data_IF_414428791816
#
_entry.id   IF_414428791816
#
_cell.length_a   1.000
_cell.length_b   1.000
_cell.length_c   1.000
_cell.angle_alpha   90.00
_cell.angle_beta   90.00
_cell.angle_gamma   90.00
#
_symmetry.space_group_name_H-M   'P 1'
#
loop_
_entity.id
_entity.type
_entity.pdbx_description
1 polymer ?
#
# COMPACT_ATOMS: atom_id res chain seq x y z
N UNK A 1 -72.15 -21.62 -74.77
CA UNK A 1 -71.14 -20.69 -73.98
C UNK A 1 -69.57 -20.87 -72.96
N UNK A 2 -69.07 -21.27 -73.80
CA UNK A 2 -67.86 -21.80 -73.00
C UNK A 2 -67.10 -20.96 -71.99
N UNK A 3 -66.88 -21.28 -70.67
CA UNK A 3 -66.86 -20.83 -69.86
C UNK A 3 -65.09 -21.02 -69.84
N UNK A 4 -64.64 -19.96 -70.13
CA UNK A 4 -63.14 -19.75 -70.04
C UNK A 4 -62.26 -19.98 -68.39
N UNK A 5 -62.04 -21.24 -68.17
CA UNK A 5 -61.11 -20.90 -66.40
C UNK A 5 -60.11 -20.00 -66.48
N UNK A 6 -59.94 -19.08 -65.45
CA UNK A 6 -58.36 -17.99 -65.88
C UNK A 6 -57.10 -18.87 -65.36
N UNK A 7 -56.20 -19.17 -65.76
CA UNK A 7 -55.05 -19.42 -65.35
C UNK A 7 -54.22 -18.78 -64.66
N UNK A 8 -54.23 -19.12 -62.97
CA UNK A 8 -53.51 -18.50 -62.11
C UNK A 8 -52.35 -17.87 -62.27
N UNK A 9 -51.55 -16.96 -63.19
CA UNK A 9 -50.30 -16.55 -63.62
C UNK A 9 -49.86 -16.30 -61.79
N UNK A 10 -49.00 -17.11 -61.49
CA UNK A 10 -48.01 -16.85 -60.69
C UNK A 10 -46.19 -16.67 -60.73
N UNK A 11 -45.97 -15.63 -60.36
CA UNK A 11 -44.88 -15.01 -60.38
C UNK A 11 -43.58 -15.64 -59.75
N UNK A 12 -42.49 -16.30 -61.05
CA UNK A 12 -41.97 -16.85 -60.35
C UNK A 12 -40.91 -16.07 -59.06
N UNK A 13 -40.55 -17.09 -57.84
CA UNK A 13 -39.92 -16.44 -56.52
C UNK A 13 -38.60 -15.70 -57.35
N UNK A 14 -38.34 -14.54 -57.05
CA UNK A 14 -37.07 -13.76 -57.01
C UNK A 14 -36.13 -14.65 -55.83
N UNK A 15 -35.01 -15.09 -56.44
CA UNK A 15 -34.20 -15.88 -55.40
C UNK A 15 -33.78 -14.72 -54.27
N UNK A 16 -33.08 -14.94 -53.18
CA UNK A 16 -32.66 -13.33 -51.93
C UNK A 16 -31.34 -14.42 -52.14
N UNK A 17 -30.73 -13.27 -51.62
CA UNK A 17 -29.24 -13.57 -51.82
C UNK A 17 -28.94 -14.44 -50.63
N UNK A 18 -28.36 -15.17 -50.39
CA UNK A 18 -28.08 -16.01 -49.30
C UNK A 18 -26.94 -14.90 -48.20
N UNK A 19 -27.08 -15.05 -46.89
CA UNK A 19 -26.80 -14.11 -46.18
C UNK A 19 -25.40 -15.04 -45.49
N UNK A 20 -24.90 -15.68 -45.89
CA UNK A 20 -24.11 -16.35 -45.32
C UNK A 20 -22.48 -15.57 -44.61
N UNK A 21 -22.05 -14.64 -45.56
CA UNK A 21 -21.16 -14.12 -45.39
C UNK A 21 -20.78 -13.22 -44.03
N UNK A 22 -22.19 -12.63 -43.68
CA UNK A 22 -22.52 -11.88 -42.89
C UNK A 22 -22.12 -12.07 -41.80
N UNK A 23 -22.52 -13.16 -41.49
CA UNK A 23 -22.44 -13.56 -40.32
C UNK A 23 -20.55 -13.98 -39.58
N UNK A 24 -19.55 -14.51 -40.41
CA UNK A 24 -18.31 -14.45 -40.13
C UNK A 24 -17.99 -13.12 -39.75
N UNK A 25 -18.26 -11.77 -40.08
CA UNK A 25 -17.32 -10.29 -39.91
C UNK A 25 -18.39 -10.16 -38.51
N UNK A 26 -19.69 -10.44 -37.99
CA UNK A 26 -20.09 -9.87 -37.17
C UNK A 26 -19.51 -10.65 -36.02
N UNK A 27 -19.23 -12.32 -35.84
CA UNK A 27 -18.27 -12.81 -34.90
C UNK A 27 -17.04 -11.88 -34.80
N UNK A 28 -16.03 -11.97 -35.26
CA UNK A 28 -14.87 -10.83 -35.19
C UNK A 28 -14.97 -9.81 -34.38
N UNK A 29 -16.16 -8.78 -34.78
CA UNK A 29 -16.34 -7.80 -33.96
C UNK A 29 -17.03 -8.25 -32.16
N UNK A 30 -17.63 -9.05 -32.15
CA UNK A 30 -17.87 -9.31 -30.76
C UNK A 30 -17.06 -9.95 -30.11
N UNK A 31 -16.17 -10.69 -30.66
CA UNK A 31 -15.12 -11.16 -29.84
C UNK A 31 -14.10 -10.29 -29.28
N UNK A 32 -13.53 -8.98 -30.25
CA UNK A 32 -12.64 -8.06 -30.08
C UNK A 32 -13.56 -7.15 -28.59
N UNK A 33 -14.65 -6.75 -28.49
CA UNK A 33 -15.40 -5.99 -27.21
C UNK A 33 -15.07 -6.46 -26.43
N UNK A 34 -15.20 -8.31 -26.19
CA UNK A 34 -14.93 -8.70 -24.92
C UNK A 34 -13.71 -8.91 -24.25
N UNK A 35 -12.65 -9.07 -25.22
CA UNK A 35 -11.27 -8.54 -25.26
C UNK A 35 -10.46 -7.42 -24.48
N UNK A 36 -11.09 -6.33 -25.14
CA UNK A 36 -11.30 -5.10 -24.55
C UNK A 36 -12.01 -4.72 -23.68
N UNK A 37 -12.93 -5.71 -23.50
CA UNK A 37 -13.51 -5.41 -21.77
C UNK A 37 -12.77 -5.70 -20.63
N UNK A 38 -12.51 -7.54 -21.05
CA UNK A 38 -12.09 -8.58 -20.42
C UNK A 38 -10.11 -7.47 -20.14
N UNK A 39 -9.95 -6.51 -20.87
CA UNK A 39 -8.57 -6.13 -20.43
C UNK A 39 -8.78 -5.07 -19.73
N UNK A 40 -9.92 -4.16 -19.70
CA UNK A 40 -9.88 -3.59 -18.85
C UNK A 40 -10.57 -3.62 -17.84
N UNK A 41 -10.71 -4.85 -17.03
CA UNK A 41 -11.21 -5.15 -15.67
C UNK A 41 -9.93 -5.65 -15.65
N UNK A 42 -9.09 -5.93 -16.14
CA UNK A 42 -7.58 -7.00 -15.16
C UNK A 42 -6.95 -5.52 -15.39
N UNK A 43 -6.75 -4.92 -16.24
CA UNK A 43 -5.92 -3.33 -15.81
C UNK A 43 -6.03 -2.38 -14.79
N UNK A 44 -7.39 -2.12 -14.62
CA UNK A 44 -7.81 -1.74 -13.22
C UNK A 44 -8.26 -2.76 -11.91
N UNK A 45 -7.01 -3.70 -11.36
CA UNK A 45 -6.96 -4.07 -10.49
C UNK A 45 -6.28 -2.82 -9.71
N UNK A 46 -7.03 -2.35 -8.82
CA UNK A 46 -6.72 -1.37 -7.75
C UNK A 46 -5.49 -1.62 -6.79
N UNK A 47 -4.58 -1.06 -7.01
CA UNK A 47 -2.91 -1.23 -6.25
C UNK A 47 -3.92 -2.10 -5.10
N UNK A 48 -3.58 -3.59 -4.76
CA UNK A 48 -3.86 -3.87 -3.45
C UNK A 48 -3.30 -3.55 -2.56
N UNK A 49 -3.37 -2.61 -1.61
CA UNK A 49 -2.52 -1.56 -0.72
C UNK A 49 -2.50 -2.36 0.56
N UNK A 50 -1.32 -3.44 -0.04
CA UNK A 50 -0.98 -4.33 1.34
C UNK A 50 -1.05 -3.50 2.46
N UNK A 51 -1.83 -3.25 3.54
CA UNK A 51 -2.80 -2.83 4.71
C UNK A 51 -0.79 -2.13 5.21
N UNK A 52 -0.50 -1.27 4.96
CA UNK A 52 0.66 -0.96 5.77
C UNK A 52 0.68 -1.47 7.35
N UNK A 53 1.40 -2.73 7.63
CA UNK A 53 1.56 -3.35 8.89
C UNK A 53 2.35 -2.10 9.97
N UNK A 54 1.93 -1.73 10.63
CA UNK A 54 2.53 -1.01 11.56
C UNK A 54 2.13 -1.64 13.04
N UNK A 55 3.41 -1.51 13.56
CA UNK A 55 3.86 -2.17 14.93
C UNK A 55 3.94 -0.77 16.38
N UNK A 56 3.02 -0.79 17.23
CA UNK A 56 2.88 0.14 18.44
C UNK A 56 4.11 -0.40 18.90
N UNK A 57 5.50 0.61 19.10
CA UNK A 57 7.00 0.21 19.68
C UNK A 57 6.75 1.72 21.49
N UNK A 58 6.88 0.82 22.22
CA UNK A 58 7.24 1.70 23.50
C UNK A 58 8.49 1.49 23.36
N UNK A 59 9.03 3.06 23.49
CA UNK A 59 10.44 3.40 23.72
C UNK A 59 10.81 3.49 25.55
N UNK A 60 11.65 3.62 25.97
CA UNK A 60 11.52 2.92 27.67
C UNK A 60 13.14 3.30 27.93
N UNK A 61 13.45 4.64 29.12
CA UNK A 61 14.65 4.82 29.27
C UNK A 61 14.73 5.32 31.08
N UNK A 62 15.51 4.07 31.88
CA UNK A 62 15.65 4.97 32.91
C UNK A 62 16.69 6.08 33.09
N UNK A 63 16.14 7.66 33.59
CA UNK A 63 16.99 8.59 34.03
C UNK A 63 15.33 9.15 35.09
N UNK A 64 16.43 9.01 36.28
CA UNK A 64 15.48 9.55 37.55
C UNK A 64 15.90 11.25 37.56
N UNK A 65 17.15 11.32 37.54
CA UNK A 65 17.93 12.85 37.41
C UNK A 65 17.71 13.47 36.58
N UNK A 66 16.61 12.95 35.16
CA UNK A 66 16.31 13.92 33.96
C UNK A 66 15.24 14.62 34.74
N UNK A 67 15.39 16.10 33.81
CA UNK A 67 14.31 16.89 34.04
C UNK A 67 13.19 16.82 33.05
N UNK A 68 13.81 16.38 31.83
CA UNK A 68 13.63 16.20 30.53
C UNK A 68 14.43 15.26 29.60
N UNK A 69 13.67 14.23 28.56
CA UNK A 69 14.23 13.59 28.11
C UNK A 69 13.44 13.31 26.77
N UNK A 70 13.87 13.13 25.98
CA UNK A 70 13.69 13.31 24.14
C UNK A 70 14.01 11.86 23.40
N UNK A 71 13.38 11.98 22.65
CA UNK A 71 13.85 10.77 21.64
C UNK A 71 14.49 11.22 20.22
N UNK A 72 15.38 11.46 19.32
CA UNK A 72 15.49 11.13 18.41
C UNK A 72 15.70 10.15 17.13
N UNK A 73 15.25 9.93 16.09
CA UNK A 73 15.44 8.91 15.10
C UNK A 73 14.81 9.14 13.83
N UNK A 74 15.54 7.99 13.26
CA UNK A 74 14.94 8.06 11.76
C UNK A 74 13.30 8.56 11.32
N UNK A 75 12.34 7.58 12.52
CA UNK A 75 11.33 7.78 12.58
C UNK A 75 10.75 8.81 12.90
N UNK A 76 11.53 9.83 13.78
CA UNK A 76 10.79 11.24 14.14
C UNK A 76 11.62 11.95 12.76
N UNK A 77 12.43 12.21 11.71
CA UNK A 77 12.81 12.74 11.22
C UNK A 77 14.11 13.30 11.76
N UNK A 78 14.85 12.81 12.79
CA UNK A 78 15.56 13.32 14.00
C UNK A 78 15.33 14.72 14.66
N UNK A 79 13.94 14.61 14.76
CA UNK A 79 13.24 15.95 15.01
C UNK A 79 12.98 15.58 16.95
N UNK A 80 13.23 16.10 17.94
CA UNK A 80 13.29 15.61 19.30
C UNK A 80 12.00 15.24 19.27
N UNK A 81 11.57 14.23 19.70
CA UNK A 81 10.04 13.82 20.39
C UNK A 81 10.31 14.02 22.26
N UNK A 82 9.09 14.28 22.61
CA UNK A 82 9.70 14.33 24.38
C UNK A 82 9.22 12.74 24.63
N UNK A 83 9.69 12.20 25.69
CA UNK A 83 9.07 11.64 26.61
C UNK A 83 8.09 11.66 28.07
N UNK A 84 7.32 11.04 28.65
CA UNK A 84 6.47 11.45 29.69
C UNK A 84 7.55 10.36 30.63
N UNK A 85 7.43 11.33 32.13
CA UNK A 85 7.55 10.13 33.05
C UNK A 85 6.57 9.08 33.36
N UNK A 86 7.16 8.29 33.92
CA UNK A 86 6.18 6.98 34.99
C UNK A 86 5.98 7.10 35.87
N UNK A 87 5.24 7.79 36.11
CA UNK A 87 4.66 7.84 37.66
C UNK A 87 5.98 8.50 38.55
N UNK A 88 6.49 9.42 38.54
CA UNK A 88 7.80 9.62 39.13
C UNK A 88 8.43 8.57 39.62
N UNK A 89 8.76 7.52 39.26
CA UNK A 89 9.40 6.16 39.21
C UNK A 89 11.36 6.83 38.66
N UNK A 90 11.64 7.46 38.12
CA UNK A 90 12.51 7.49 37.03
C UNK A 90 12.58 7.34 35.39
N UNK A 91 11.65 6.50 35.21
CA UNK A 91 11.35 6.37 33.82
C UNK A 91 10.72 6.75 33.09
N UNK A 92 11.61 6.68 31.84
CA UNK A 92 10.43 7.66 30.77
C UNK A 92 10.22 6.92 29.39
N UNK A 93 9.35 7.44 29.06
CA UNK A 93 8.64 6.63 27.73
C UNK A 93 8.03 7.90 26.70
N UNK A 94 7.67 7.00 25.16
CA UNK A 94 7.19 7.35 24.36
C UNK A 94 6.56 6.27 23.70
N UNK A 95 5.04 5.97 23.10
CA UNK A 95 4.97 5.23 21.92
C UNK A 95 5.01 5.87 20.24
N UNK A 96 5.56 4.96 19.61
CA UNK A 96 5.65 5.18 18.09
C UNK A 96 5.35 4.18 17.27
N UNK A 97 4.47 4.37 16.44
CA UNK A 97 3.90 3.73 15.31
C UNK A 97 5.18 3.55 14.45
N UNK A 98 5.76 1.90 14.01
CA UNK A 98 6.34 2.04 13.27
C UNK A 98 6.13 0.96 12.34
N UNK A 99 6.76 1.11 11.11
CA UNK A 99 6.59 -0.12 9.84
C UNK A 99 7.55 -0.97 10.22
N UNK A 100 7.39 -2.01 9.92
CA UNK A 100 8.73 -2.74 9.62
C UNK A 100 9.78 -2.21 9.35
N UNK A 101 10.96 -2.51 9.61
CA UNK A 101 12.15 -1.85 9.01
C UNK A 101 13.30 -1.52 10.12
N UNK A 102 14.55 -1.09 9.82
CA UNK A 102 15.60 -0.73 11.08
C UNK A 102 15.54 0.80 10.97
N UNK A 103 16.14 1.13 12.09
CA UNK A 103 15.75 2.57 12.58
C UNK A 103 16.72 2.69 13.71
N UNK A 104 17.27 3.82 13.04
CA UNK A 104 18.63 4.56 13.95
C UNK A 104 18.17 5.25 15.12
N UNK A 105 18.54 5.83 16.26
CA UNK A 105 17.98 6.87 17.10
C UNK A 105 19.02 6.68 18.36
N UNK A 106 18.62 7.83 18.99
CA UNK A 106 19.28 8.25 20.16
C UNK A 106 18.42 9.18 21.82
N UNK A 107 18.52 8.96 22.52
CA UNK A 107 18.32 9.80 23.79
C UNK A 107 18.73 10.91 23.74
N UNK A 108 18.28 12.11 24.21
CA UNK A 108 18.80 13.60 24.36
C UNK A 108 18.28 13.57 25.89
N UNK A 109 19.07 13.81 26.66
CA UNK A 109 18.72 13.94 28.06
C UNK A 109 18.89 15.71 28.74
N UNK A 110 18.25 15.97 29.26
CA UNK A 110 18.05 17.83 29.48
C UNK A 110 18.85 18.87 28.59
N UNK A 111 18.77 18.36 27.38
CA UNK A 111 18.96 18.82 25.78
C UNK A 111 20.55 19.37 25.86
N UNK A 112 20.95 18.33 26.62
CA UNK A 112 22.24 18.41 26.52
C UNK A 112 23.13 17.20 25.90
N UNK A 113 22.72 15.82 26.78
CA UNK A 113 23.46 14.56 26.48
C UNK A 113 22.63 13.76 25.51
N UNK A 114 23.35 13.44 24.49
CA UNK A 114 22.83 12.28 23.17
C UNK A 114 23.79 11.11 24.83
N UNK A 115 22.37 9.91 24.73
CA UNK A 115 22.48 8.70 25.08
C UNK A 115 22.03 8.14 23.64
N UNK A 116 23.12 6.78 23.90
CA UNK A 116 22.20 5.60 23.07
C UNK A 116 21.60 4.57 24.18
N UNK A 117 20.68 3.96 24.05
CA UNK A 117 19.97 2.73 24.12
C UNK A 117 20.50 2.08 25.03
N UNK A 118 20.91 1.74 26.41
CA UNK A 118 21.68 1.24 26.99
C UNK A 118 21.04 -0.35 26.79
N UNK A 119 19.75 -0.49 26.25
CA UNK A 119 19.26 -2.03 26.13
C UNK A 119 19.37 -2.50 25.04
N UNK A 120 19.85 -1.68 24.03
CA UNK A 120 20.28 -1.80 22.18
C UNK A 120 21.18 -2.46 22.35
N UNK A 121 21.05 -3.63 21.73
CA UNK A 121 21.85 -5.05 21.52
C UNK A 121 23.50 -4.21 20.42
N UNK A 122 22.45 -3.58 19.29
CA UNK A 122 23.26 -2.95 18.20
C UNK A 122 23.47 -1.54 18.35
N UNK A 123 24.58 -1.12 18.33
CA UNK A 123 25.07 0.87 17.98
C UNK A 123 26.04 0.80 17.14
N UNK A 124 26.00 2.12 16.67
CA UNK A 124 26.86 2.60 15.41
C UNK A 124 27.35 4.10 16.19
N UNK A 125 28.46 4.26 15.44
CA UNK A 125 28.82 5.94 16.18
C UNK A 125 28.53 6.87 15.30
N UNK A 126 28.46 8.00 15.58
CA UNK A 126 28.16 8.74 14.63
C UNK A 126 29.14 9.66 13.78
N UNK A 127 30.07 9.41 13.94
CA UNK A 127 31.10 10.19 12.95
C UNK A 127 31.64 11.38 13.92
N UNK A 128 30.89 11.92 15.21
CA UNK A 128 30.96 12.85 15.89
C UNK A 128 31.95 12.46 17.33
N UNK A 129 31.74 11.43 17.91
CA UNK A 129 31.86 10.64 19.01
C UNK A 129 30.40 9.88 20.13
N UNK A 130 29.57 10.17 19.28
CA UNK A 130 28.17 9.20 20.05
C UNK A 130 28.24 8.31 19.09
N UNK A 131 26.91 7.54 19.54
CA UNK A 131 26.46 6.65 19.57
C UNK A 131 25.09 6.70 19.26
N UNK A 132 24.74 5.98 18.09
CA UNK A 132 23.22 5.86 18.23
C UNK A 132 22.96 4.23 18.47
N UNK A 133 21.71 4.27 18.56
CA UNK A 133 21.10 2.32 18.30
C UNK A 133 20.33 2.35 17.91
N UNK A 134 20.12 0.94 17.65
CA UNK A 134 19.66 0.39 16.32
C UNK A 134 18.11 -0.45 16.60
N UNK A 135 17.42 -0.04 15.87
CA UNK A 135 16.17 -0.81 16.65
C UNK A 135 15.70 -1.40 15.31
N UNK A 136 15.75 -2.77 15.55
CA UNK A 136 14.64 -3.89 14.16
C UNK A 136 13.27 -4.34 14.38
N UNK A 137 12.31 -3.44 13.76
CA UNK A 137 11.43 -4.04 13.76
C UNK A 137 10.59 -4.60 13.18
N UNK A 138 10.33 -5.84 13.00
CA UNK A 138 9.70 -7.08 11.88
C UNK A 138 8.32 -7.13 12.31
N UNK A 139 8.04 -7.66 10.70
CA UNK A 139 6.54 -7.78 10.59
C UNK A 139 5.46 -8.44 11.43
#
# INVERSE_FOLDING_TARGET
>A
SEVETPQLNIPKAKKTPSYKNITRLTQLLAASIVIIFAFSIFNNQPDTQKAEKFVNYRFVIYKPEAEKVEISGEFTNWKPLKLKEVSQTGYWEAEVKLKPGEYKYFYLINDKKVVADPTSIYKEEDGFGNKNSILKVNA
#
